data_IF_982185090900
#
_entry.id   IF_982185090900
#
_cell.length_a   1.000
_cell.length_b   1.000
_cell.length_c   1.000
_cell.angle_alpha   90.00
_cell.angle_beta   90.00
_cell.angle_gamma   90.00
#
_symmetry.space_group_name_H-M   'P 1'
#
loop_
_entity.id
_entity.type
_entity.pdbx_description
1 polymer ?
#
# COMPACT_ATOMS: atom_id res chain seq x y z
N UNK A 1 -17.39 -2.34 -16.72
CA UNK A 1 -16.30 -1.24 -16.94
C UNK A 1 -14.73 -2.48 -17.06
N UNK A 2 -14.83 -1.61 -18.06
CA UNK A 2 -12.91 -1.89 -18.51
C UNK A 2 -11.92 -1.54 -17.16
N UNK A 3 -11.14 -2.25 -17.07
CA UNK A 3 -10.17 -1.26 -16.70
C UNK A 3 -9.28 -0.78 -17.20
N UNK A 4 -8.88 0.22 -16.65
CA UNK A 4 -7.87 1.56 -17.71
C UNK A 4 -7.03 1.51 -16.44
N UNK A 5 -5.97 0.87 -15.31
CA UNK A 5 -5.20 1.21 -14.82
C UNK A 5 -4.01 1.33 -15.37
N UNK A 6 -3.86 0.39 -16.80
CA UNK A 6 -2.83 0.18 -17.16
C UNK A 6 -2.40 1.92 -18.25
N UNK A 7 -3.73 2.17 -18.89
CA UNK A 7 -3.99 3.35 -19.38
C UNK A 7 -3.11 4.34 -18.93
N UNK A 8 -3.50 4.46 -17.35
CA UNK A 8 -3.68 5.60 -16.37
C UNK A 8 -2.23 5.55 -16.05
N UNK A 9 -1.25 4.72 -15.82
CA UNK A 9 0.29 4.67 -15.69
C UNK A 9 1.03 4.72 -17.28
N UNK A 10 0.51 4.39 -18.12
CA UNK A 10 1.26 4.69 -19.78
C UNK A 10 1.15 6.42 -19.47
N UNK A 11 -0.13 6.70 -19.92
CA UNK A 11 -0.69 7.85 -19.81
C UNK A 11 0.79 9.16 -19.26
N UNK A 12 0.74 8.80 -18.01
CA UNK A 12 1.51 9.25 -17.08
C UNK A 12 3.26 9.33 -17.60
N UNK A 13 3.43 8.46 -18.31
CA UNK A 13 4.73 7.76 -18.19
C UNK A 13 5.35 6.95 -17.44
N UNK A 14 4.57 6.00 -16.59
CA UNK A 14 5.21 5.56 -15.42
C UNK A 14 5.75 3.86 -16.01
N UNK A 15 4.91 3.80 -17.18
CA UNK A 15 5.37 2.62 -17.46
C UNK A 15 5.43 2.68 -18.91
N UNK A 16 6.50 2.02 -19.57
CA UNK A 16 6.70 2.08 -20.77
C UNK A 16 5.75 1.60 -21.86
N UNK A 17 5.28 0.31 -21.10
CA UNK A 17 4.40 -0.53 -22.39
C UNK A 17 3.26 -0.73 -21.82
N UNK A 18 1.84 -1.33 -21.97
CA UNK A 18 0.94 -1.67 -21.89
C UNK A 18 0.83 -3.00 -21.60
N UNK A 19 2.05 -3.03 -20.39
CA UNK A 19 1.81 -4.39 -19.49
C UNK A 19 2.16 -4.46 -18.09
N UNK A 20 1.01 -5.25 -17.37
CA UNK A 20 1.18 -5.21 -15.96
C UNK A 20 2.63 -5.58 -15.06
N UNK A 21 3.29 -6.19 -15.97
CA UNK A 21 4.99 -6.90 -15.56
C UNK A 21 5.52 -5.81 -15.07
N UNK A 22 5.18 -4.79 -16.30
CA UNK A 22 6.47 -2.70 -15.51
C UNK A 22 5.70 -2.28 -14.33
N UNK A 23 4.38 -2.76 -13.94
CA UNK A 23 4.27 -2.35 -12.46
C UNK A 23 5.12 -2.56 -11.41
N UNK A 24 5.50 -1.81 -10.71
CA UNK A 24 6.36 -1.85 -9.76
C UNK A 24 6.05 -1.78 -8.11
N UNK A 25 6.01 -2.75 -7.26
CA UNK A 25 5.45 -2.19 -5.97
C UNK A 25 6.46 -2.06 -4.52
N UNK A 26 6.22 -1.05 -3.81
CA UNK A 26 6.48 -1.46 -2.39
C UNK A 26 5.69 -2.47 -1.86
N UNK A 27 6.22 -3.46 -1.29
CA UNK A 27 5.65 -4.50 -0.51
C UNK A 27 5.66 -4.11 1.38
N UNK A 28 4.87 -4.68 1.71
CA UNK A 28 4.70 -4.93 3.29
C UNK A 28 4.96 -3.43 4.00
N UNK A 29 4.35 -2.05 3.48
CA UNK A 29 4.52 -1.14 3.85
C UNK A 29 3.95 -0.95 5.00
N UNK A 30 3.77 -1.27 6.51
CA UNK A 30 3.50 -1.86 7.36
C UNK A 30 3.25 -0.99 8.48
N UNK A 31 4.97 -0.07 8.50
CA UNK A 31 5.07 1.18 9.74
C UNK A 31 5.27 2.19 8.84
N UNK A 32 5.35 3.34 10.08
CA UNK A 32 5.28 4.93 9.57
C UNK A 32 6.33 5.11 8.43
N UNK A 33 7.72 4.64 8.88
CA UNK A 33 8.74 4.72 8.43
C UNK A 33 8.75 3.72 6.90
N UNK A 34 8.20 2.50 6.64
CA UNK A 34 7.98 1.91 5.53
C UNK A 34 7.02 2.33 4.40
N UNK A 35 6.15 3.57 4.96
CA UNK A 35 5.20 4.30 4.00
C UNK A 35 5.80 4.99 3.65
N UNK A 36 6.50 6.06 4.66
CA UNK A 36 7.75 7.40 4.02
C UNK A 36 8.54 6.97 2.98
N UNK A 37 9.18 5.74 2.78
CA UNK A 37 10.15 4.84 1.82
C UNK A 37 9.03 4.80 0.69
N UNK A 38 8.02 3.86 0.86
CA UNK A 38 7.42 3.81 0.03
C UNK A 38 6.90 4.74 -0.93
N UNK A 39 6.12 6.28 -0.37
CA UNK A 39 5.95 7.36 -0.86
C UNK A 39 7.16 7.72 -1.78
N UNK A 40 8.15 7.66 -0.76
CA UNK A 40 9.40 8.15 -1.87
C UNK A 40 9.75 7.36 -2.96
N UNK A 41 9.45 6.31 -2.93
CA UNK A 41 10.02 4.82 -3.91
C UNK A 41 9.81 5.74 -5.38
N UNK A 42 10.11 4.79 -6.53
CA UNK A 42 9.80 5.07 -7.59
C UNK A 42 8.51 3.69 -8.18
N UNK A 43 8.44 2.72 -7.06
CA UNK A 43 6.88 1.74 -7.20
C UNK A 43 5.64 2.73 -7.70
N UNK A 44 4.89 1.98 -8.49
CA UNK A 44 3.87 2.54 -8.64
C UNK A 44 2.56 1.87 -7.56
N UNK A 45 2.62 0.95 -6.80
CA UNK A 45 1.75 0.36 -6.24
C UNK A 45 2.29 0.13 -4.75
N UNK A 46 1.70 0.37 -4.01
CA UNK A 46 1.84 0.19 -2.59
C UNK A 46 1.01 -0.89 -2.02
N UNK A 47 1.86 -2.29 -1.15
CA UNK A 47 1.25 -2.66 -0.78
C UNK A 47 1.31 -2.97 1.07
N UNK A 48 0.24 -3.26 2.08
CA UNK A 48 0.53 -3.19 2.86
C UNK A 48 -0.59 -4.37 3.85
N UNK A 49 -0.33 -5.35 4.63
CA UNK A 49 -1.08 -6.23 5.08
C UNK A 49 -1.74 -5.63 6.42
N UNK A 50 -2.82 -5.87 6.48
CA UNK A 50 -3.75 -5.63 7.54
C UNK A 50 -4.47 -6.43 8.77
N UNK A 51 -3.77 -6.37 9.86
CA UNK A 51 -4.54 -7.38 10.80
C UNK A 51 -5.72 -6.32 12.34
N UNK A 52 -6.41 -7.31 12.93
CA UNK A 52 -6.78 -6.61 13.82
C UNK A 52 -6.18 -6.71 14.98
N UNK A 53 -5.62 -5.87 15.87
CA UNK A 53 -4.99 -5.55 16.94
C UNK A 53 -5.58 -6.69 17.92
N UNK A 54 -4.44 -7.40 18.45
CA UNK A 54 -4.91 -8.43 19.20
C UNK A 54 -5.49 -7.33 21.44
N UNK A 55 -4.67 -6.83 21.06
CA UNK A 55 -5.10 -5.91 22.49
C UNK A 55 -6.30 -5.06 22.69
N UNK A 56 -7.13 -4.79 23.24
CA UNK A 56 -8.25 -3.35 23.51
C UNK A 56 -7.74 -2.08 23.45
N UNK A 57 -8.08 -0.95 22.10
CA UNK A 57 -9.20 -1.23 21.48
C UNK A 57 -8.54 -2.01 20.52
N UNK A 58 -9.50 -3.31 19.77
CA UNK A 58 -9.35 -4.35 18.88
C UNK A 58 -8.99 -3.19 17.73
N UNK A 59 -8.12 -2.64 17.56
CA UNK A 59 -8.58 -1.42 16.07
C UNK A 59 -7.80 -2.20 15.24
N UNK A 60 -7.90 -1.80 13.37
CA UNK A 60 -7.24 -2.46 12.46
C UNK A 60 -5.78 -1.63 12.39
N UNK A 61 -4.51 -2.58 12.00
CA UNK A 61 -3.57 -2.04 12.11
C UNK A 61 -2.49 -2.35 10.84
N UNK A 62 -1.53 -1.76 10.43
CA UNK A 62 -0.78 -2.05 9.55
C UNK A 62 0.47 -3.43 9.87
N UNK A 63 0.09 -4.33 10.32
CA UNK A 63 0.86 -5.36 10.57
C UNK A 63 0.96 -6.74 9.98
N UNK A 64 2.11 -7.84 9.59
CA UNK A 64 1.84 -8.97 9.20
C UNK A 64 2.70 -10.05 10.38
N UNK A 65 1.86 -11.27 10.63
CA UNK A 65 2.33 -12.00 11.39
C UNK A 65 3.78 -12.57 11.35
N UNK A 66 4.64 -12.49 11.94
CA UNK A 66 4.15 -12.75 13.42
C UNK A 66 4.16 -11.60 14.54
N UNK A 67 4.27 -10.02 13.89
CA UNK A 67 4.05 -8.92 14.31
C UNK A 67 2.44 -8.62 14.65
N UNK A 68 1.79 -8.47 16.05
CA UNK A 68 0.76 -8.17 16.49
C UNK A 68 0.64 -7.09 16.61
N UNK A 69 0.99 -5.48 16.59
CA UNK A 69 1.60 -4.76 17.29
C UNK A 69 1.95 -3.98 15.89
N UNK A 70 1.59 -2.48 15.61
CA UNK A 70 2.20 -1.55 14.62
C UNK A 70 2.02 -0.10 15.18
N UNK A 71 3.14 0.45 14.39
CA UNK A 71 3.17 2.30 15.07
C UNK A 71 2.04 2.83 14.12
N UNK A 72 1.44 2.35 13.24
CA UNK A 72 0.89 2.97 12.09
C UNK A 72 -0.70 1.70 12.28
N UNK A 73 -2.08 2.92 12.19
CA UNK A 73 -3.43 1.96 12.70
C UNK A 73 -3.73 2.37 10.74
N UNK A 74 -4.94 1.29 10.39
CA UNK A 74 -5.41 1.45 8.84
C UNK A 74 -5.61 2.93 8.71
N UNK A 75 -6.25 3.37 9.79
CA UNK A 75 -6.76 4.92 9.41
C UNK A 75 -5.72 5.82 9.46
N UNK A 76 -4.56 5.65 10.03
CA UNK A 76 -3.29 6.94 9.48
C UNK A 76 -2.67 6.81 8.57
N UNK A 77 -2.66 5.31 7.59
CA UNK A 77 -2.00 4.39 7.05
C UNK A 77 -2.60 5.28 5.66
N UNK A 78 -3.96 4.96 5.80
CA UNK A 78 -4.77 5.51 4.66
C UNK A 78 -4.83 7.27 4.58
N UNK A 79 -4.73 7.89 5.27
CA UNK A 79 -4.35 9.54 5.56
C UNK A 79 -3.27 9.72 4.62
N UNK A 80 -2.43 9.03 4.74
CA UNK A 80 -0.93 8.96 4.37
C UNK A 80 -0.64 8.60 2.72
N UNK A 81 -1.76 7.53 2.05
CA UNK A 81 -1.58 7.10 1.02
C UNK A 81 -2.42 7.79 0.05
N UNK A 82 -3.23 8.61 0.56
CA UNK A 82 -4.23 9.39 -0.09
C UNK A 82 -4.11 10.32 -0.57
N UNK A 83 -2.66 11.56 0.07
CA UNK A 83 -2.20 11.99 -1.05
C UNK A 83 -1.50 12.06 -1.65
N UNK A 84 -0.84 10.36 -2.24
CA UNK A 84 -0.35 10.11 -3.13
C UNK A 84 -0.97 9.72 -4.81
N UNK A 85 -0.33 9.48 -5.51
CA UNK A 85 -0.46 9.22 -7.04
C UNK A 85 -0.61 7.46 -7.03
N UNK A 86 0.19 6.88 -6.27
CA UNK A 86 0.33 5.63 -5.98
C UNK A 86 -1.05 4.71 -5.84
N UNK A 87 -0.97 3.25 -6.57
CA UNK A 87 -2.20 2.30 -5.98
C UNK A 87 -1.72 1.95 -5.31
N UNK A 88 -2.76 1.33 -4.34
CA UNK A 88 -2.49 0.26 -3.76
C UNK A 88 -3.16 -0.84 -3.35
N UNK A 89 -2.58 -1.53 -2.58
CA UNK A 89 -3.22 -3.25 -2.09
C UNK A 89 -3.68 -3.28 -0.96
N UNK A 90 -4.51 -3.45 -0.49
CA UNK A 90 -4.75 -3.57 1.28
C UNK A 90 -4.86 -5.56 1.21
N UNK A 91 -3.67 -5.99 1.93
CA UNK A 91 -3.92 -7.30 2.34
C UNK A 91 -4.45 -7.91 3.52
N UNK A 92 -5.68 -7.81 4.34
CA UNK A 92 -6.37 -8.17 5.41
C UNK A 92 -6.07 -9.63 6.01
N UNK A 93 -5.41 -9.92 6.44
CA UNK A 93 -5.18 -11.12 7.11
C UNK A 93 -6.66 -11.80 8.35
N UNK A 94 -6.22 -13.01 8.38
CA UNK A 94 -6.77 -13.58 9.57
C UNK A 94 -6.17 -14.09 10.98
#
# INVERSE_FOLDING_TARGET
MTDQTLEYFLSQGKIQVKDAADIEWAHAANSKNKITEALQSSAHMIEADILLRSNDPKEPIMAHPPETDSDVTLRDWLKEVKASDKGVKLDFKR
#
